data_IF_910093804919
#
_entry.id   IF_910093804919
#
_cell.length_a   1.000
_cell.length_b   1.000
_cell.length_c   1.000
_cell.angle_alpha   90.00
_cell.angle_beta   90.00
_cell.angle_gamma   90.00
#
_symmetry.space_group_name_H-M   'P 1'
#
loop_
_entity.id
_entity.type
_entity.pdbx_description
1 polymer ?
#
# COMPACT_ATOMS: atom_id res chain seq x y z
N UNK A 1 47.22 -6.32 -21.57
CA UNK A 1 47.44 -5.77 -20.25
C UNK A 1 45.74 -4.61 -20.28
N UNK A 2 45.19 -5.41 -18.80
CA UNK A 2 43.43 -4.92 -18.54
C UNK A 2 43.50 -3.82 -17.77
N UNK A 3 42.99 -2.68 -18.26
CA UNK A 3 43.46 -1.66 -17.00
C UNK A 3 41.70 -2.11 -16.29
N UNK A 4 41.85 -1.87 -14.82
CA UNK A 4 41.07 -2.43 -13.93
C UNK A 4 40.90 -1.13 -13.56
N UNK A 5 38.92 -0.70 -14.21
CA UNK A 5 38.67 0.61 -13.46
C UNK A 5 38.03 0.17 -11.96
N UNK A 6 38.73 1.37 -11.16
CA UNK A 6 38.62 1.71 -9.86
C UNK A 6 37.31 2.20 -9.62
N UNK A 7 36.49 1.18 -8.85
CA UNK A 7 35.14 1.79 -8.44
C UNK A 7 35.10 2.43 -7.81
N UNK A 8 34.97 4.11 -7.68
CA UNK A 8 34.55 4.85 -6.72
C UNK A 8 33.57 4.75 -5.74
N UNK A 9 34.10 4.28 -5.09
CA UNK A 9 32.35 3.87 -3.98
C UNK A 9 31.68 4.99 -3.68
N UNK A 10 30.68 5.77 -4.05
CA UNK A 10 29.65 6.91 -3.56
C UNK A 10 29.41 6.73 -2.05
N UNK A 11 30.37 7.59 -1.58
CA UNK A 11 29.69 8.28 -0.44
C UNK A 11 29.42 9.22 0.09
N UNK A 12 27.94 9.28 0.38
CA UNK A 12 26.34 10.09 0.20
C UNK A 12 26.85 10.51 1.80
N UNK A 13 26.79 11.93 1.09
CA UNK A 13 26.59 12.87 2.65
C UNK A 13 25.33 13.88 2.52
N UNK A 14 24.41 13.04 3.18
CA UNK A 14 23.34 14.03 3.14
C UNK A 14 23.53 15.38 3.97
N UNK A 15 22.85 16.91 3.47
CA UNK A 15 23.39 17.77 3.88
C UNK A 15 22.86 18.27 5.25
N UNK A 16 23.19 17.90 6.33
CA UNK A 16 23.17 18.24 7.78
C UNK A 16 22.88 19.97 7.88
N UNK A 17 21.19 19.95 8.15
CA UNK A 17 21.03 21.44 8.11
C UNK A 17 20.83 22.00 9.22
N UNK A 18 22.13 22.65 10.09
CA UNK A 18 22.07 23.14 11.82
C UNK A 18 20.88 23.73 11.95
N UNK A 19 20.34 23.65 12.92
CA UNK A 19 19.23 24.20 13.38
C UNK A 19 19.34 24.85 14.74
N UNK A 20 19.23 26.25 15.36
CA UNK A 20 19.79 26.57 16.35
C UNK A 20 18.74 26.15 17.74
N UNK A 21 19.09 25.44 18.84
CA UNK A 21 18.74 25.57 20.40
C UNK A 21 19.18 25.14 21.48
N UNK A 22 19.32 26.18 22.81
CA UNK A 22 19.90 25.84 23.75
C UNK A 22 19.52 24.74 24.82
N UNK A 23 19.93 24.00 24.82
CA UNK A 23 20.02 22.94 25.90
C UNK A 23 20.41 21.25 25.48
N UNK A 24 22.27 21.61 25.70
CA UNK A 24 22.61 20.18 26.02
C UNK A 24 22.35 19.27 24.88
N UNK A 25 23.66 19.56 24.10
CA UNK A 25 23.91 18.89 22.81
C UNK A 25 24.46 17.99 22.61
N UNK A 26 24.64 16.90 22.15
CA UNK A 26 26.07 16.46 21.69
C UNK A 26 26.55 16.77 20.68
N UNK A 27 27.69 17.45 20.39
CA UNK A 27 28.21 18.12 19.49
C UNK A 27 29.26 17.73 18.38
N UNK A 28 28.74 16.37 17.56
CA UNK A 28 29.57 16.05 16.49
C UNK A 28 28.59 15.63 15.76
N UNK A 29 28.55 15.95 14.24
CA UNK A 29 28.18 16.00 13.14
C UNK A 29 27.89 14.12 12.66
N UNK A 30 28.43 13.27 13.70
CA UNK A 30 28.76 12.03 13.89
C UNK A 30 27.10 11.00 14.74
N UNK A 31 26.20 11.99 15.33
CA UNK A 31 25.51 11.27 16.32
C UNK A 31 24.26 11.50 15.27
N UNK A 32 24.52 11.91 13.88
CA UNK A 32 23.05 11.86 12.78
C UNK A 32 23.19 10.87 11.23
N UNK A 33 24.47 10.21 11.47
CA UNK A 33 24.90 9.55 10.15
C UNK A 33 24.21 7.74 10.62
N UNK A 34 22.93 7.57 10.56
CA UNK A 34 22.37 6.57 10.03
C UNK A 34 22.91 6.49 8.67
N UNK A 35 24.02 5.99 8.41
CA UNK A 35 24.90 5.59 7.05
C UNK A 35 23.91 4.24 6.93
N UNK A 36 22.55 4.72 6.19
CA UNK A 36 21.96 3.13 5.62
C UNK A 36 22.30 3.39 4.69
N UNK A 37 23.34 2.36 4.20
CA UNK A 37 24.26 2.21 3.00
C UNK A 37 23.49 2.01 1.87
N UNK A 38 22.87 3.14 1.19
CA UNK A 38 21.82 3.00 -0.39
C UNK A 38 22.27 2.20 -1.15
N UNK A 39 23.70 1.28 -1.47
CA UNK A 39 23.90 -0.08 -1.75
C UNK A 39 22.48 -1.14 -1.43
N UNK A 40 22.53 -1.06 -0.23
CA UNK A 40 21.40 -2.14 0.18
C UNK A 40 20.10 -1.96 -0.70
N UNK A 41 19.74 -0.79 -0.61
CA UNK A 41 18.45 -0.01 -1.21
C UNK A 41 18.39 -0.49 -3.11
N UNK A 42 19.79 -0.60 -3.54
CA UNK A 42 20.00 -0.34 -5.52
C UNK A 42 19.64 -1.88 -5.33
N UNK A 43 20.51 -2.87 -3.94
CA UNK A 43 20.20 -3.61 -4.35
C UNK A 43 18.74 -4.49 -4.60
N UNK A 44 18.19 -4.02 -3.33
CA UNK A 44 16.57 -4.67 -3.18
C UNK A 44 15.68 -4.39 -4.53
N UNK A 45 16.40 -2.89 -5.34
CA UNK A 45 15.17 -2.67 -6.16
C UNK A 45 15.76 -2.74 -7.80
N UNK A 46 17.14 -3.27 -7.54
CA UNK A 46 17.45 -3.83 -8.84
C UNK A 46 18.00 -2.71 -9.64
N UNK A 47 17.97 -1.17 -9.21
CA UNK A 47 18.58 -0.08 -10.02
C UNK A 47 19.01 1.14 -8.98
N UNK A 48 20.10 1.33 -10.07
CA UNK A 48 21.15 2.49 -9.33
C UNK A 48 20.41 4.01 -10.16
N UNK A 49 20.54 4.82 -9.04
CA UNK A 49 19.88 6.44 -9.85
C UNK A 49 20.71 7.28 -10.59
N UNK A 50 20.35 7.61 -11.49
CA UNK A 50 21.14 9.03 -12.35
C UNK A 50 21.04 9.94 -11.63
N UNK A 51 20.49 10.47 -11.52
CA UNK A 51 20.12 11.34 -10.60
C UNK A 51 19.31 10.94 -9.29
N UNK A 52 20.44 11.05 -7.71
CA UNK A 52 20.51 10.94 -6.40
C UNK A 52 19.30 11.88 -5.95
N UNK A 53 18.92 13.55 -6.67
CA UNK A 53 17.87 13.91 -6.37
C UNK A 53 16.58 13.49 -6.10
N UNK A 54 16.38 12.21 -7.51
CA UNK A 54 14.69 11.94 -7.35
C UNK A 54 14.83 10.82 -6.20
N UNK A 55 16.00 10.35 -5.88
CA UNK A 55 15.73 9.32 -4.77
C UNK A 55 15.67 10.30 -3.41
N UNK A 56 16.28 11.21 -3.21
CA UNK A 56 16.33 11.73 -1.78
C UNK A 56 14.65 12.32 -1.40
N UNK A 57 14.22 13.03 -3.17
CA UNK A 57 12.99 13.42 -2.85
C UNK A 57 12.19 12.61 -2.63
N UNK A 58 11.93 11.17 -3.08
CA UNK A 58 11.34 9.75 -2.64
C UNK A 58 11.14 9.82 -1.56
N UNK A 59 12.25 9.60 -0.89
CA UNK A 59 12.36 9.07 0.50
C UNK A 59 12.07 10.29 1.59
N UNK A 60 11.93 11.62 1.33
CA UNK A 60 11.24 12.89 2.04
C UNK A 60 10.51 12.71 2.04
N UNK A 61 9.96 12.46 3.63
CA UNK A 61 8.52 12.70 4.34
C UNK A 61 8.11 14.06 4.63
N UNK A 62 7.37 14.74 4.10
CA UNK A 62 6.22 15.94 4.20
C UNK A 62 6.99 16.11 5.68
N UNK A 63 6.83 15.26 6.87
CA UNK A 63 7.01 15.65 8.48
C UNK A 63 8.74 16.35 8.42
N UNK A 64 9.19 15.81 7.68
CA UNK A 64 10.68 16.41 7.69
C UNK A 64 11.27 17.58 6.77
N UNK A 65 10.35 17.73 5.85
CA UNK A 65 10.35 18.91 4.75
C UNK A 65 9.59 19.99 5.69
N UNK A 66 8.71 19.95 6.73
CA UNK A 66 7.75 20.92 7.44
C UNK A 66 9.46 21.76 8.56
N UNK A 67 9.73 20.35 8.96
CA UNK A 67 10.72 20.41 10.16
C UNK A 67 12.03 21.25 9.56
N UNK A 68 12.30 21.47 8.33
CA UNK A 68 13.71 22.24 7.62
C UNK A 68 12.97 23.05 6.99
N UNK A 69 13.75 24.56 7.64
CA UNK A 69 13.76 25.89 6.72
C UNK A 69 13.73 25.96 5.36
N UNK A 70 14.53 25.31 4.64
CA UNK A 70 15.09 25.19 3.40
C UNK A 70 14.27 24.98 2.01
N UNK A 71 12.86 24.74 2.38
CA UNK A 71 12.03 24.35 1.70
C UNK A 71 12.39 23.22 1.05
N UNK A 72 12.60 22.00 1.38
CA UNK A 72 13.49 20.44 1.21
C UNK A 72 11.83 20.10 0.22
N UNK A 73 12.37 19.42 -1.33
CA UNK A 73 10.73 18.87 -1.88
C UNK A 73 11.07 17.32 -0.97
N UNK A 74 9.72 17.32 -0.83
CA UNK A 74 8.70 16.17 -0.28
C UNK A 74 8.18 15.36 -1.42
N UNK A 75 8.04 13.92 -0.98
CA UNK A 75 8.18 12.90 -1.75
C UNK A 75 6.40 12.90 -2.27
N UNK A 76 5.51 13.87 -2.06
CA UNK A 76 4.26 14.03 -2.39
C UNK A 76 3.79 13.97 -3.79
N UNK A 77 4.71 14.85 -4.84
CA UNK A 77 4.35 15.15 -6.13
C UNK A 77 5.02 13.62 -7.07
N UNK A 78 5.62 12.70 -6.56
CA UNK A 78 6.50 12.00 -6.81
C UNK A 78 5.36 10.91 -6.75
N UNK A 79 4.51 10.66 -5.49
CA UNK A 79 3.45 10.05 -5.29
C UNK A 79 2.28 9.80 -6.22
N UNK A 80 2.02 11.25 -6.50
CA UNK A 80 0.69 11.59 -7.36
C UNK A 80 1.28 11.01 -8.76
N UNK A 81 2.62 10.76 -9.66
CA UNK A 81 2.90 10.52 -10.18
C UNK A 81 3.40 8.86 -10.39
N UNK A 82 3.59 8.20 -9.05
CA UNK A 82 4.25 7.01 -8.92
C UNK A 82 2.83 6.41 -9.11
N UNK A 83 1.40 5.88 -8.24
CA UNK A 83 0.53 6.06 -8.32
C UNK A 83 0.02 5.34 -9.54
N UNK A 84 -0.42 6.52 -10.55
CA UNK A 84 -0.70 6.64 -11.92
C UNK A 84 0.15 5.76 -12.78
N UNK A 85 1.72 5.74 -12.95
CA UNK A 85 2.37 4.98 -13.27
C UNK A 85 2.01 3.24 -12.39
N UNK A 86 2.43 2.99 -11.61
CA UNK A 86 1.92 1.80 -10.85
C UNK A 86 0.48 1.29 -11.42
N UNK A 87 -0.28 2.36 -11.43
CA UNK A 87 -1.69 1.62 -12.28
C UNK A 87 -1.70 1.73 -13.71
N UNK A 88 -0.96 2.33 -14.25
CA UNK A 88 -1.24 2.05 -15.65
C UNK A 88 -0.28 0.61 -15.98
N UNK A 89 1.02 0.36 -14.97
CA UNK A 89 1.55 -1.25 -15.31
C UNK A 89 1.08 -1.90 -15.18
N UNK A 90 -0.13 -2.08 -13.89
CA UNK A 90 -0.54 -3.35 -13.07
C UNK A 90 -2.00 -3.19 -14.58
N UNK A 91 -2.80 -2.18 -14.75
CA UNK A 91 -4.05 -2.67 -15.50
C UNK A 91 -3.54 -2.93 -17.19
N UNK A 92 -2.07 -2.66 -17.30
CA UNK A 92 -1.70 -3.26 -18.83
C UNK A 92 -1.54 -4.48 -18.65
N UNK A 93 -0.84 -5.19 -17.46
CA UNK A 93 -0.63 -6.75 -17.59
C UNK A 93 -1.77 -7.54 -17.08
N UNK A 94 -2.78 -6.92 -16.36
CA UNK A 94 -3.72 -7.79 -16.19
C UNK A 94 -4.71 -7.49 -17.38
N UNK A 95 -4.60 -6.88 -18.18
CA UNK A 95 -5.51 -6.86 -19.73
C UNK A 95 -4.81 -7.31 -20.18
N UNK A 96 -3.14 -7.73 -20.45
CA UNK A 96 -2.86 -9.06 -21.76
C UNK A 96 -3.38 -10.49 -21.45
N UNK A 97 -3.07 -10.34 -19.96
CA UNK A 97 -2.48 -11.85 -19.42
C UNK A 97 -4.21 -12.58 -18.90
N UNK A 98 -5.20 -11.63 -19.03
CA UNK A 98 -6.60 -12.15 -19.07
C UNK A 98 -7.83 -11.41 -19.72
N UNK A 99 -7.57 -12.17 -21.29
CA UNK A 99 -7.99 -11.45 -22.35
C UNK A 99 -9.75 -11.92 -21.42
N UNK A 100 -10.16 -12.94 -21.15
CA UNK A 100 -11.44 -13.78 -20.77
C UNK A 100 -12.14 -12.77 -19.48
N UNK A 101 -11.59 -12.08 -18.64
CA UNK A 101 -12.00 -11.37 -17.73
C UNK A 101 -13.01 -10.22 -18.08
N UNK A 102 -14.05 -10.15 -17.52
CA UNK A 102 -14.83 -8.85 -17.59
C UNK A 102 -13.95 -7.77 -17.08
N UNK A 103 -14.08 -6.38 -17.23
CA UNK A 103 -13.97 -4.81 -17.04
C UNK A 103 -13.82 -5.20 -15.33
N UNK A 104 -15.17 -5.15 -14.91
CA UNK A 104 -15.49 -5.31 -13.22
C UNK A 104 -14.56 -6.06 -12.71
N UNK A 105 -14.05 -7.30 -13.11
CA UNK A 105 -13.31 -8.41 -12.58
C UNK A 105 -11.89 -7.66 -12.61
N UNK A 106 -11.41 -6.98 -13.68
CA UNK A 106 -9.89 -6.94 -13.83
C UNK A 106 -9.69 -5.34 -13.20
N UNK A 107 -11.21 -4.59 -13.04
CA UNK A 107 -11.17 -3.36 -11.95
C UNK A 107 -10.79 -3.63 -10.74
N UNK A 108 -11.74 -5.10 -9.96
CA UNK A 108 -11.31 -5.43 -8.46
C UNK A 108 -10.17 -6.22 -8.67
N UNK A 109 -9.17 -6.41 -9.21
CA UNK A 109 -8.35 -7.62 -9.07
C UNK A 109 -7.18 -6.24 -9.10
N UNK A 110 -6.97 -5.04 -9.58
CA UNK A 110 -6.37 -3.81 -9.69
C UNK A 110 -6.36 -3.23 -8.48
N UNK A 111 -7.90 -3.24 -7.89
CA UNK A 111 -7.86 -2.32 -6.93
C UNK A 111 -7.60 -3.22 -5.76
N UNK A 112 -7.11 -4.47 -5.11
CA UNK A 112 -6.45 -5.01 -3.97
C UNK A 112 -5.08 -5.23 -4.22
N UNK A 113 -4.42 -4.54 -5.61
CA UNK A 113 -2.85 -5.05 -6.42
C UNK A 113 -2.36 -3.36 -5.75
N UNK A 114 -3.71 -1.87 -5.79
CA UNK A 114 -2.60 -0.99 -5.35
C UNK A 114 -3.55 -0.41 -4.11
N UNK A 115 -4.14 -1.22 -3.13
CA UNK A 115 -4.63 -1.14 -1.83
C UNK A 115 -3.17 -0.37 -1.48
N UNK A 116 -3.42 0.05 0.17
CA UNK A 116 -2.65 0.51 0.63
C UNK A 116 -1.67 -0.43 1.22
N UNK A 117 -2.68 -1.51 1.78
CA UNK A 117 -1.87 -2.63 2.38
C UNK A 117 -1.08 -3.58 1.39
N UNK A 118 -1.18 -3.73 0.12
CA UNK A 118 -0.59 -4.11 -0.78
C UNK A 118 0.73 -3.51 -0.93
N UNK A 119 0.82 -1.83 -1.25
CA UNK A 119 1.78 -1.20 -1.49
C UNK A 119 2.72 -1.03 -0.09
N UNK A 120 1.97 -1.10 1.40
CA UNK A 120 3.20 -1.97 2.56
C UNK A 120 3.79 -3.03 2.56
N UNK A 121 3.37 -3.96 1.48
CA UNK A 121 3.70 -5.43 1.55
C UNK A 121 5.01 -5.23 0.60
N UNK A 122 4.76 -4.81 -0.20
CA UNK A 122 5.87 -4.36 -1.49
C UNK A 122 6.96 -3.47 -1.21
N UNK A 123 6.57 -2.53 0.00
CA UNK A 123 7.31 -1.35 0.32
C UNK A 123 8.21 -2.34 1.33
N UNK A 124 7.71 -2.93 2.52
CA UNK A 124 8.40 -4.17 3.24
C UNK A 124 8.93 -5.18 2.20
N UNK A 125 8.97 -5.78 1.50
CA UNK A 125 9.50 -6.93 0.42
C UNK A 125 10.96 -6.52 -0.09
N UNK A 126 11.45 -4.74 0.02
CA UNK A 126 12.11 -3.90 -0.38
C UNK A 126 12.86 -3.21 1.21
N UNK A 127 12.98 -3.64 2.12
CA UNK A 127 12.58 -3.18 3.31
C UNK A 127 12.78 -1.23 3.36
N UNK A 128 11.81 -0.86 2.17
CA UNK A 128 11.83 0.55 2.11
C UNK A 128 12.22 1.73 3.82
N UNK A 129 11.35 1.22 4.31
CA UNK A 129 10.54 1.94 5.72
C UNK A 129 12.46 2.37 6.58
N UNK A 130 13.15 0.98 6.15
CA UNK A 130 14.77 2.10 6.82
C UNK A 130 15.47 3.24 5.71
N UNK A 131 15.07 3.59 4.97
CA UNK A 131 15.96 4.59 4.22
C UNK A 131 14.69 6.08 4.20
N UNK A 132 13.71 5.87 4.67
CA UNK A 132 12.43 6.92 4.47
C UNK A 132 13.09 7.99 5.92
N UNK A 133 13.27 9.24 5.21
CA UNK A 133 13.93 10.29 5.59
C UNK A 133 12.75 11.19 6.70
N UNK A 134 12.26 11.05 8.09
CA UNK A 134 10.96 11.84 8.65
C UNK A 134 11.48 12.90 9.33
N UNK A 135 10.79 13.39 9.95
CA UNK A 135 10.93 14.39 10.68
C UNK A 135 11.05 13.85 12.07
N UNK A 136 11.23 14.74 12.92
CA UNK A 136 11.89 14.07 14.65
C UNK A 136 10.37 13.74 15.35
N UNK A 137 9.39 14.49 14.90
CA UNK A 137 8.11 13.56 15.11
C UNK A 137 7.16 13.00 14.99
N UNK A 138 7.86 12.50 13.59
CA UNK A 138 6.88 11.28 13.19
C UNK A 138 8.29 10.05 13.43
N UNK A 139 9.21 10.20 13.36
CA UNK A 139 10.53 9.12 13.72
C UNK A 139 9.84 8.17 15.25
N UNK A 140 9.67 9.17 16.05
CA UNK A 140 9.74 8.87 17.80
C UNK A 140 8.34 8.14 17.72
N UNK A 141 7.47 8.21 16.83
CA UNK A 141 6.28 7.30 16.38
C UNK A 141 6.11 6.46 15.99
N UNK A 142 7.04 5.82 15.68
CA UNK A 142 7.32 4.92 14.78
C UNK A 142 6.56 5.06 13.37
N UNK A 143 6.65 6.11 12.33
CA UNK A 143 6.32 6.40 11.24
C UNK A 143 7.03 5.69 10.52
N UNK A 144 8.12 5.34 10.32
CA UNK A 144 8.80 4.04 9.08
C UNK A 144 8.25 2.98 9.32
N UNK A 145 7.16 2.33 10.18
CA UNK A 145 6.50 1.51 10.04
C UNK A 145 5.04 1.14 9.87
N UNK A 146 4.67 2.49 9.61
CA UNK A 146 3.50 3.31 9.58
C UNK A 146 2.69 2.48 7.89
N UNK A 147 1.91 1.53 7.98
CA UNK A 147 1.19 1.74 6.44
C UNK A 147 0.78 2.78 5.65
N UNK A 148 0.76 3.98 5.77
CA UNK A 148 0.19 5.13 5.27
C UNK A 148 1.24 5.66 4.19
N UNK A 149 2.56 5.85 5.69
CA UNK A 149 3.77 6.21 5.11
C UNK A 149 4.58 4.83 4.07
N UNK A 150 4.53 3.95 4.61
CA UNK A 150 5.11 3.25 3.53
C UNK A 150 4.74 3.10 2.26
N UNK A 151 3.16 3.10 2.05
CA UNK A 151 2.55 3.13 0.89
C UNK A 151 2.90 4.72 0.00
N UNK A 152 3.12 5.59 0.38
CA UNK A 152 3.28 6.98 0.03
C UNK A 152 4.60 6.73 -0.53
N UNK A 153 5.53 6.22 0.36
CA UNK A 153 7.07 6.09 -0.11
C UNK A 153 6.93 5.11 -0.95
N UNK A 154 6.36 3.84 -1.19
CA UNK A 154 6.23 3.04 -2.37
C UNK A 154 5.93 3.90 -3.71
N UNK A 155 4.57 4.34 -4.08
CA UNK A 155 4.76 4.66 -4.86
C UNK A 155 5.42 6.05 -4.80
N UNK A 156 5.74 7.00 -4.37
CA UNK A 156 6.94 8.47 -4.77
C UNK A 156 8.63 7.36 -5.55
N UNK A 157 8.67 6.25 -4.96
CA UNK A 157 10.12 5.40 -5.74
C UNK A 157 9.76 5.28 -6.77
N UNK A 158 8.16 4.39 -6.82
CA UNK A 158 8.07 4.61 -8.42
C UNK A 158 7.99 5.72 -9.74
N UNK A 159 7.34 7.00 -8.67
CA UNK A 159 7.53 7.99 -9.65
C UNK A 159 8.90 8.52 -10.06
N UNK A 160 9.81 8.22 -9.21
CA UNK A 160 11.20 9.04 -8.92
C UNK A 160 12.17 7.91 -10.08
N UNK A 161 11.65 6.34 -10.02
CA UNK A 161 12.57 5.47 -11.19
C UNK A 161 11.80 6.00 -12.16
N UNK A 162 10.66 6.06 -12.50
CA UNK A 162 10.31 5.99 -14.03
C UNK A 162 10.66 7.80 -14.42
N UNK A 163 11.07 9.08 -13.95
CA UNK A 163 11.37 9.97 -14.02
C UNK A 163 12.68 9.85 -14.08
N UNK A 164 13.78 9.07 -13.97
CA UNK A 164 15.10 8.57 -13.75
C UNK A 164 15.48 7.75 -14.72
N UNK A 165 14.40 7.00 -15.35
CA UNK A 165 14.49 5.80 -16.32
C UNK A 165 13.73 5.75 -17.24
N UNK A 166 13.16 5.08 -17.49
CA UNK A 166 11.70 4.74 -18.78
C UNK A 166 10.62 3.79 -17.92
N UNK A 167 9.50 3.79 -18.94
CA UNK A 167 8.53 2.98 -18.49
C UNK A 167 9.23 1.33 -18.30
N UNK A 168 9.41 0.78 -19.46
CA UNK A 168 10.17 -0.28 -19.11
C UNK A 168 10.82 -0.75 -18.09
N UNK A 169 11.53 -0.21 -17.19
CA UNK A 169 12.23 -0.19 -16.52
C UNK A 169 11.46 0.15 -15.04
N UNK A 170 10.61 1.07 -14.99
CA UNK A 170 10.01 0.89 -14.08
C UNK A 170 8.54 -0.17 -13.85
N UNK A 171 8.46 -0.45 -14.61
CA UNK A 171 7.51 -1.71 -15.01
C UNK A 171 8.11 -3.11 -14.69
N UNK A 172 9.54 -3.10 -14.87
CA UNK A 172 10.13 -4.27 -14.53
C UNK A 172 10.39 -4.55 -12.77
N UNK A 173 10.59 -3.28 -12.26
CA UNK A 173 10.46 -3.12 -10.57
C UNK A 173 9.24 -3.12 -10.28
N UNK A 174 8.12 -2.74 -10.71
CA UNK A 174 6.94 -3.14 -10.19
C UNK A 174 6.37 -4.58 -9.95
N UNK A 175 6.89 -5.20 -11.35
CA UNK A 175 6.27 -6.64 -11.59
C UNK A 175 7.51 -7.77 -10.50
N UNK A 176 8.26 -7.31 -10.56
CA UNK A 176 8.76 -8.21 -9.41
C UNK A 176 8.35 -7.71 -8.31
N UNK A 177 8.11 -6.39 -7.44
CA UNK A 177 7.33 -6.51 -5.83
C UNK A 177 6.28 -6.77 -5.80
N UNK A 178 5.48 -6.86 -7.38
CA UNK A 178 4.04 -7.23 -6.70
C UNK A 178 3.46 -8.50 -6.80
N UNK A 179 5.04 -9.89 -7.36
CA UNK A 179 4.74 -10.80 -8.23
C UNK A 179 3.93 -11.69 -7.23
N UNK A 180 4.39 -12.15 -6.09
CA UNK A 180 3.56 -13.00 -4.83
C UNK A 180 2.39 -12.11 -4.78
N UNK A 181 1.52 -11.19 -4.57
CA UNK A 181 0.68 -10.50 -4.10
C UNK A 181 -0.21 -10.81 -5.67
N UNK A 182 0.58 -10.51 -6.47
CA UNK A 182 -0.22 -10.67 -8.26
C UNK A 182 -0.66 -12.29 -8.52
N UNK A 183 0.26 -13.05 -8.01
CA UNK A 183 -0.15 -14.68 -7.89
C UNK A 183 -1.32 -15.36 -6.51
N UNK A 184 -1.65 -14.65 -5.62
CA UNK A 184 -2.39 -14.68 -4.63
C UNK A 184 -3.61 -14.42 -5.05
N UNK A 185 -3.76 -12.87 -5.73
CA UNK A 185 -4.82 -12.40 -6.30
C UNK A 185 -5.41 -12.96 -7.35
N UNK A 186 -4.98 -13.26 -7.92
CA UNK A 186 -5.06 -13.86 -9.39
C UNK A 186 -5.73 -15.61 -8.75
N UNK A 187 -5.14 -16.21 -8.40
CA UNK A 187 -5.57 -17.43 -7.73
C UNK A 187 -6.92 -17.63 -7.12
N UNK A 188 -7.39 -16.16 -6.84
CA UNK A 188 -9.01 -16.31 -5.66
C UNK A 188 -9.27 -14.66 -6.11
N UNK A 189 -9.40 -14.95 -7.62
CA UNK A 189 -9.89 -13.54 -8.64
C UNK A 189 -11.66 -13.15 -7.90
N UNK A 190 -12.03 -14.36 -7.31
CA UNK A 190 -13.02 -13.49 -6.59
C UNK A 190 -12.85 -13.61 -5.44
N UNK A 191 -12.62 -12.49 -4.56
CA UNK A 191 -12.93 -11.85 -3.26
C UNK A 191 -14.24 -12.33 -2.57
N UNK A 192 -14.28 -13.38 -2.58
CA UNK A 192 -16.00 -13.64 -1.60
C UNK A 192 -16.16 -12.01 -1.11
N UNK A 193 -16.69 -11.32 -1.82
CA UNK A 193 -17.56 -10.37 -1.02
C UNK A 193 -19.62 -10.18 -0.94
N UNK A 194 -19.86 -11.03 -0.05
CA UNK A 194 -21.45 -11.80 -0.05
C UNK A 194 -22.05 -10.69 0.12
N UNK A 195 -21.64 -9.82 0.38
CA UNK A 195 -22.22 -8.53 1.31
C UNK A 195 -22.62 -7.48 -0.17
N UNK A 196 -21.58 -7.02 -1.12
CA UNK A 196 -21.87 -6.72 -2.18
C UNK A 196 -22.19 -7.30 -3.14
N UNK A 197 -22.21 -8.76 -3.28
CA UNK A 197 -23.11 -9.43 -3.91
C UNK A 197 -24.61 -9.66 -3.84
N UNK A 198 -24.75 -10.03 -2.65
CA UNK A 198 -26.35 -9.84 -2.33
C UNK A 198 -26.75 -8.56 -3.02
N UNK A 199 -26.47 -7.68 -2.23
CA UNK A 199 -26.76 -5.51 -2.68
C UNK A 199 -27.19 -6.02 -4.16
N UNK A 200 -26.25 -6.34 -4.89
CA UNK A 200 -26.04 -6.24 -6.33
C UNK A 200 -27.12 -6.72 -6.75
N UNK A 201 -27.65 -8.64 -6.76
CA UNK A 201 -28.87 -8.92 -6.57
C UNK A 201 -29.75 -8.13 -6.08
N UNK A 202 -30.26 -7.91 -5.26
CA UNK A 202 -31.11 -6.68 -3.98
C UNK A 202 -31.54 -5.63 -5.23
N UNK A 203 -30.39 -5.11 -5.63
CA UNK A 203 -30.75 -3.61 -6.51
C UNK A 203 -30.88 -3.72 -7.83
N UNK A 204 -30.48 -5.14 -8.31
CA UNK A 204 -31.69 -5.98 -9.51
C UNK A 204 -32.69 -5.43 -9.62
N UNK A 205 -33.89 -6.08 -8.51
CA UNK A 205 -35.05 -6.12 -8.19
C UNK A 205 -35.60 -4.57 -7.33
N UNK A 206 -35.12 -4.23 -6.78
CA UNK A 206 -35.59 -3.24 -6.46
C UNK A 206 -34.78 -1.77 -6.00
N UNK A 207 -35.00 -0.16 -5.78
CA UNK A 207 -33.56 0.39 -5.65
C UNK A 207 -32.71 0.37 -3.75
N UNK A 208 -33.68 -0.53 -2.75
CA UNK A 208 -33.66 -0.57 -1.53
C UNK A 208 -32.15 -1.89 -1.46
N UNK A 209 -31.44 -1.24 -0.59
CA UNK A 209 -30.45 -1.89 -0.36
C UNK A 209 -30.69 -2.95 0.98
N UNK A 210 -29.98 -4.13 1.13
CA UNK A 210 -30.18 -5.14 2.26
C UNK A 210 -29.47 -3.95 3.37
N UNK A 211 -30.09 -4.40 4.90
CA UNK A 211 -29.31 -3.80 5.74
C UNK A 211 -29.13 -4.82 7.15
N UNK A 212 -28.14 -4.73 7.50
CA UNK A 212 -27.36 -5.58 8.51
C UNK A 212 -27.43 -5.42 10.15
N UNK A 213 -28.30 -6.63 10.98
CA UNK A 213 -28.15 -5.56 12.39
C UNK A 213 -27.37 -7.08 13.05
N UNK A 214 -26.96 -6.94 14.00
CA UNK A 214 -26.37 -7.52 14.90
C UNK A 214 -27.73 -7.55 16.28
N UNK A 215 -27.92 -9.23 16.32
CA UNK A 215 -28.78 -9.22 16.93
C UNK A 215 -28.36 -9.91 18.49
N UNK A 216 -27.33 -10.52 18.24
CA UNK A 216 -26.61 -11.21 19.41
C UNK A 216 -24.95 -11.04 20.03
N UNK A 217 -24.85 -10.99 20.69
CA UNK A 217 -22.97 -10.47 20.87
C UNK A 217 -22.98 -11.06 22.20
N UNK A 218 -22.13 -13.02 21.91
CA UNK A 218 -21.55 -13.30 23.28
C UNK A 218 -20.16 -13.91 23.66
N UNK A 219 -19.74 -14.53 24.35
CA UNK A 219 -18.32 -14.78 24.75
C UNK A 219 -17.31 -13.49 25.22
N UNK A 220 -16.26 -13.62 26.07
CA UNK A 220 -15.33 -13.22 26.31
C UNK A 220 -14.89 -12.02 25.23
N UNK A 221 -13.98 -10.77 25.53
CA UNK A 221 -13.29 -10.09 25.05
C UNK A 221 -12.56 -10.93 23.72
N UNK A 222 -11.62 -11.23 24.30
CA UNK A 222 -10.86 -12.07 23.26
C UNK A 222 -11.21 -13.28 22.30
N UNK A 223 -12.51 -13.79 22.56
CA UNK A 223 -13.28 -14.54 21.93
C UNK A 223 -14.93 -14.33 21.66
N UNK A 224 -15.19 -13.39 20.96
CA UNK A 224 -16.45 -12.45 21.16
C UNK A 224 -17.05 -13.90 19.89
N UNK A 225 -18.12 -13.95 19.65
CA UNK A 225 -19.55 -14.14 18.47
C UNK A 225 -20.11 -13.17 18.38
N UNK A 226 -20.37 -13.09 17.55
CA UNK A 226 -21.52 -12.55 17.22
C UNK A 226 -22.21 -12.52 16.15
N UNK A 227 -23.95 -12.68 16.27
CA UNK A 227 -24.79 -13.28 15.76
C UNK A 227 -25.52 -11.85 14.54
N UNK A 228 -25.49 -11.97 13.64
CA UNK A 228 -25.97 -10.99 12.69
C UNK A 228 -27.19 -11.17 11.61
N UNK A 229 -28.28 -10.67 11.46
CA UNK A 229 -29.06 -10.97 10.53
C UNK A 229 -29.46 -9.70 9.45
N UNK A 230 -29.61 -10.21 8.06
CA UNK A 230 -29.76 -9.47 7.27
C UNK A 230 -31.37 -9.32 6.43
N UNK A 231 -31.56 -7.81 6.44
CA UNK A 231 -32.83 -7.54 6.37
C UNK A 231 -33.06 -6.85 5.09
N UNK A 232 -34.17 -7.25 3.98
CA UNK A 232 -34.69 -6.48 2.57
C UNK A 232 -36.22 -6.34 2.68
N UNK A 233 -36.45 -5.07 2.65
CA UNK A 233 -38.03 -4.78 2.61
C UNK A 233 -38.47 -5.28 3.84
N UNK A 234 -38.23 -5.38 4.84
CA UNK A 234 -38.86 -5.94 5.76
C UNK A 234 -38.95 -7.47 6.07
N UNK A 235 -38.03 -8.22 5.52
CA UNK A 235 -38.16 -9.62 5.26
C UNK A 235 -36.96 -10.17 5.80
N UNK A 236 -36.01 -10.67 6.77
CA UNK A 236 -35.04 -11.55 7.00
C UNK A 236 -35.21 -12.41 6.47
N UNK A 237 -33.52 -12.11 5.30
CA UNK A 237 -33.24 -12.84 4.25
C UNK A 237 -32.49 -13.99 4.55
N UNK A 238 -31.69 -13.81 6.06
CA UNK A 238 -30.39 -14.98 6.18
C UNK A 238 -30.22 -14.59 7.78
N UNK A 239 -28.90 -15.51 7.96
CA UNK A 239 -28.49 -15.19 9.35
C UNK A 239 -27.15 -15.65 9.57
N UNK A 240 -26.11 -15.23 10.01
CA UNK A 240 -24.76 -15.79 10.26
C UNK A 240 -24.23 -15.66 11.45
N UNK A 241 -23.28 -16.22 11.62
CA UNK A 241 -22.49 -16.30 13.12
C UNK A 241 -21.00 -16.13 12.54
N UNK A 242 -20.05 -14.91 13.68
CA UNK A 242 -19.12 -14.94 13.11
C UNK A 242 -18.10 -14.44 14.39
N UNK A 243 -16.47 -14.13 14.62
CA UNK A 243 -16.41 -13.95 15.29
C UNK A 243 -15.78 -12.83 15.53
N UNK A 244 -16.20 -11.80 14.23
CA UNK A 244 -16.29 -10.28 13.89
C UNK A 244 -17.24 -9.98 13.93
N UNK A 245 -17.93 -8.61 13.98
CA UNK A 245 -19.93 -8.01 12.95
C UNK A 245 -19.11 -8.03 11.54
N UNK A 246 -18.14 -8.10 10.78
CA UNK A 246 -17.67 -8.00 9.22
C UNK A 246 -18.16 -9.44 8.89
N UNK A 247 -17.26 -10.79 9.94
CA UNK A 247 -17.48 -12.06 9.13
C UNK A 247 -18.93 -12.56 9.36
N UNK A 248 -19.68 -11.98 10.71
CA UNK A 248 -21.16 -12.08 10.89
C UNK A 248 -22.13 -12.10 9.81
N UNK A 249 -21.59 -10.78 9.33
CA UNK A 249 -22.70 -9.92 8.24
C UNK A 249 -22.24 -10.89 7.14
N UNK A 250 -21.02 -11.12 6.75
CA UNK A 250 -20.60 -11.96 5.65
C UNK A 250 -21.50 -12.97 5.06
N UNK A 251 -21.04 -13.97 6.70
CA UNK A 251 -22.33 -15.10 7.01
C UNK A 251 -23.22 -14.69 6.46
N UNK A 252 -24.32 -14.09 7.16
CA UNK A 252 -25.68 -13.16 7.08
C UNK A 252 -26.27 -13.56 5.27
N UNK A 253 -25.48 -12.61 4.97
CA UNK A 253 -25.18 -12.58 3.40
C UNK A 253 -25.62 -13.63 2.50
N UNK A 254 -24.34 -14.48 2.85
CA UNK A 254 -24.18 -15.60 2.30
C UNK A 254 -25.44 -16.97 2.48
N UNK A 255 -25.65 -16.95 3.62
CA UNK A 255 -27.12 -17.69 4.10
C UNK A 255 -28.31 -16.94 3.02
N UNK A 256 -28.43 -15.50 3.14
CA UNK A 256 -29.45 -15.11 2.36
C UNK A 256 -29.39 -15.80 0.91
N UNK A 257 -28.34 -15.24 0.23
CA UNK A 257 -28.03 -15.82 -1.03
C UNK A 257 -28.95 -17.39 -1.31
N UNK A 258 -28.22 -18.26 -0.19
CA UNK A 258 -28.72 -19.49 -0.02
C UNK A 258 -30.19 -19.68 -0.45
N UNK A 259 -30.25 -19.00 0.32
CA UNK A 259 -32.39 -18.81 1.02
C UNK A 259 -33.10 -18.50 0.04
N UNK A 260 -32.56 -17.68 -0.76
CA UNK A 260 -33.08 -16.85 -2.02
C UNK A 260 -34.61 -16.38 -2.07
N UNK A 261 -34.75 -15.75 -0.58
CA UNK A 261 -36.36 -15.50 -0.12
C UNK A 261 -36.89 -14.17 -0.38
N UNK A 262 -36.32 -13.64 -1.82
CA UNK A 262 -36.64 -12.38 -2.07
C UNK A 262 -37.06 -12.90 -3.60
N UNK A 263 -37.36 -14.47 -3.60
CA UNK A 263 -37.74 -14.69 -5.32
C UNK A 263 -39.66 -15.05 -4.76
#
# INVERSE_FOLDING_TARGET
MVTVAQLVEPRFVVPVVAGSSPVGHPTSVEDFIFVVSLEQLYKSIDYVFSNENLLNEALTHPSLAYENTDNLPDNQRLEFLGDAVLQLVLTNDLFNRFPEFSEGLLTKLRSRLVSTKALEEYAKFINLGDYILLGKGEEKTGGRSRTGILADAFESLIGAIYLDSDFDTVRDFIMVCCKDKMSRVVSDPIEKNPKGELQEILQSLSQDAPNYRVISQSGPDHDRSFVTEVFWQNLVLGKGLGKSKKESESNAAISAMQNKLWL
#
